data_IF_716180027601
#
_entry.id   IF_716180027601
#
_cell.length_a   1.000
_cell.length_b   1.000
_cell.length_c   1.000
_cell.angle_alpha   90.00
_cell.angle_beta   90.00
_cell.angle_gamma   90.00
#
_symmetry.space_group_name_H-M   'P 1'
#
loop_
_entity.id
_entity.type
_entity.pdbx_description
1 polymer ?
#
# COMPACT_ATOMS: atom_id res chain seq x y z
N UNK A 1 10.83 -22.79 16.62
CA UNK A 1 11.57 -21.10 15.81
C UNK A 1 9.74 -20.62 15.80
N UNK A 2 10.04 -19.46 16.41
CA UNK A 2 8.81 -18.68 15.77
C UNK A 2 8.21 -18.83 14.44
N UNK A 3 7.49 -18.48 14.02
CA UNK A 3 7.05 -18.54 12.37
C UNK A 3 7.54 -16.99 12.41
N UNK A 4 8.31 -16.38 10.75
CA UNK A 4 8.07 -14.79 10.93
C UNK A 4 6.74 -14.01 10.83
N UNK A 5 6.55 -12.76 11.76
CA UNK A 5 5.46 -12.27 12.24
C UNK A 5 4.70 -11.92 10.16
N UNK A 6 3.89 -12.39 10.08
CA UNK A 6 3.24 -11.94 8.57
C UNK A 6 1.52 -11.73 9.07
N UNK A 7 0.98 -11.29 8.69
CA UNK A 7 -0.96 -10.37 8.84
C UNK A 7 -1.33 -10.91 7.44
N UNK A 8 -2.80 -11.53 6.96
CA UNK A 8 -3.37 -11.84 5.91
C UNK A 8 -4.20 -10.48 5.26
N UNK A 9 -4.35 -9.60 4.18
CA UNK A 9 -4.97 -8.82 3.93
C UNK A 9 -5.23 -9.57 2.41
N UNK A 10 -6.51 -9.35 2.13
CA UNK A 10 -7.30 -10.43 1.29
C UNK A 10 -6.74 -11.83 1.27
N UNK A 11 -6.34 -12.21 0.22
CA UNK A 11 -5.59 -13.31 -0.22
C UNK A 11 -3.83 -13.18 0.27
N UNK A 12 -3.43 -12.37 0.12
CA UNK A 12 -2.31 -12.19 0.72
C UNK A 12 -1.64 -11.92 2.04
N UNK A 13 -0.62 -12.77 2.08
CA UNK A 13 0.07 -13.29 2.97
C UNK A 13 1.66 -12.05 3.31
N UNK A 14 1.01 -11.05 4.15
CA UNK A 14 2.30 -10.07 4.29
C UNK A 14 2.88 -9.29 5.83
N UNK A 15 4.15 -9.42 5.47
CA UNK A 15 5.63 -8.82 6.67
C UNK A 15 4.06 -8.19 7.45
N UNK A 16 4.13 -7.88 9.12
CA UNK A 16 3.71 -6.81 9.74
C UNK A 16 4.33 -5.74 9.61
N UNK A 17 5.79 -5.54 9.49
CA UNK A 17 6.68 -4.21 9.66
C UNK A 17 6.37 -3.76 8.86
N UNK A 18 6.94 -4.10 7.47
CA UNK A 18 6.57 -4.00 6.35
C UNK A 18 5.09 -3.16 5.65
N UNK A 19 3.91 -3.76 6.30
CA UNK A 19 2.99 -3.02 6.07
C UNK A 19 2.42 -2.00 6.89
N UNK A 20 3.02 -2.38 8.18
CA UNK A 20 2.65 -1.10 9.19
C UNK A 20 3.24 -0.13 8.98
N UNK A 21 4.95 0.33 8.08
CA UNK A 21 4.88 1.28 8.05
C UNK A 21 4.70 1.86 7.00
N UNK A 22 4.36 1.19 5.68
CA UNK A 22 3.32 1.83 4.67
C UNK A 22 2.51 2.06 4.79
N UNK A 23 1.55 1.81 5.99
CA UNK A 23 0.29 2.81 6.35
C UNK A 23 0.50 3.74 7.26
N UNK A 24 1.47 3.80 8.26
CA UNK A 24 1.94 4.46 9.43
C UNK A 24 2.91 5.64 8.50
N UNK A 25 3.44 5.52 7.05
CA UNK A 25 3.90 6.52 6.31
C UNK A 25 2.41 7.31 5.11
N UNK A 26 1.24 6.81 5.60
CA UNK A 26 0.42 7.05 4.27
C UNK A 26 0.79 6.94 2.35
N UNK A 27 1.64 5.63 2.49
CA UNK A 27 2.20 5.37 1.02
C UNK A 27 1.00 4.41 0.86
N UNK A 28 0.60 4.89 0.10
CA UNK A 28 -0.46 4.16 -1.44
C UNK A 28 0.29 2.86 -1.77
N UNK A 29 -0.42 1.78 -2.01
CA UNK A 29 0.21 0.71 -3.00
C UNK A 29 0.04 1.46 -4.13
N UNK A 30 1.54 1.21 -4.99
CA UNK A 30 1.78 1.49 -6.61
C UNK A 30 1.03 1.10 -7.08
N UNK A 31 -0.42 1.01 -7.25
CA UNK A 31 -1.12 0.20 -7.77
C UNK A 31 -1.25 1.01 -9.01
N UNK A 32 -1.58 0.09 -10.41
CA UNK A 32 -2.08 1.16 -11.49
C UNK A 32 -3.58 1.76 -11.33
N UNK A 33 -4.36 1.93 -10.04
CA UNK A 33 -5.52 3.00 -9.61
C UNK A 33 -4.60 4.49 -8.80
N UNK A 34 -3.16 3.82 -8.41
CA UNK A 34 -3.37 5.15 -7.78
C UNK A 34 -2.41 6.10 -8.86
N UNK A 35 -1.77 5.63 -9.42
CA UNK A 35 -1.18 6.44 -11.04
C UNK A 35 -2.16 7.18 -11.46
N UNK A 36 -3.95 6.66 -12.06
CA UNK A 36 -4.54 7.08 -12.12
C UNK A 36 -5.23 8.18 -11.57
N UNK A 37 -5.80 8.16 -10.29
CA UNK A 37 -5.83 8.93 -9.59
C UNK A 37 -4.94 10.39 -9.51
N UNK A 38 -3.86 10.17 -9.47
CA UNK A 38 -2.79 11.39 -9.54
C UNK A 38 -2.40 11.70 -10.13
N UNK A 39 -2.92 11.42 -11.44
CA UNK A 39 -2.92 11.85 -12.89
C UNK A 39 -3.88 12.27 -13.11
N UNK A 40 -4.92 12.18 -13.12
CA UNK A 40 -6.43 12.72 -12.84
C UNK A 40 -6.34 13.76 -11.94
N UNK A 41 -5.91 13.71 -10.69
CA UNK A 41 -5.64 15.19 -9.79
C UNK A 41 -5.05 16.34 -10.33
N UNK A 42 -3.80 16.55 -11.28
CA UNK A 42 -3.40 16.77 -11.60
C UNK A 42 -3.59 17.54 -12.88
N UNK A 43 -4.70 16.83 -13.80
CA UNK A 43 -5.25 17.25 -14.63
C UNK A 43 -6.35 18.60 -14.74
N UNK A 44 -7.42 18.07 -13.29
CA UNK A 44 -8.28 19.13 -12.94
C UNK A 44 -7.60 20.17 -12.31
N UNK A 45 -6.40 19.87 -12.04
CA UNK A 45 -6.05 21.10 -11.03
C UNK A 45 -5.14 22.67 -11.98
N UNK A 46 -5.20 22.64 -13.14
CA UNK A 46 -4.92 23.76 -13.71
C UNK A 46 -5.81 24.28 -14.79
#
# INVERSE_FOLDING_TARGET
>A
MSSFPKTTIGDLEVPRLTIGTNWFLGYSHTTRAEKVLADRVRFFGR
#
